data_IF_355627551563
#
_entry.id   IF_355627551563
#
_cell.length_a   1.000
_cell.length_b   1.000
_cell.length_c   1.000
_cell.angle_alpha   90.00
_cell.angle_beta   90.00
_cell.angle_gamma   90.00
#
_symmetry.space_group_name_H-M   'P 1'
#
loop_
_entity.id
_entity.type
_entity.pdbx_description
1 polymer ?
#
# COMPACT_ATOMS: atom_id res chain seq x y z
N UNK A 1 20.89 30.75 -25.95
CA UNK A 1 21.88 29.31 -25.37
C UNK A 1 20.45 28.63 -24.83
N UNK A 2 19.84 27.52 -25.00
CA UNK A 2 19.28 26.77 -24.39
C UNK A 2 18.14 26.59 -23.40
N UNK A 3 16.80 27.00 -23.79
CA UNK A 3 16.22 25.91 -22.88
C UNK A 3 15.64 24.53 -22.88
N UNK A 4 16.47 24.05 -21.83
CA UNK A 4 16.29 22.43 -21.24
C UNK A 4 15.16 22.72 -20.52
N UNK A 5 13.89 22.42 -21.27
CA UNK A 5 13.08 21.47 -20.77
C UNK A 5 13.34 20.28 -19.87
N UNK A 6 13.26 20.22 -18.72
CA UNK A 6 12.65 18.53 -18.25
C UNK A 6 11.96 19.00 -17.17
N UNK A 7 10.31 18.30 -17.50
CA UNK A 7 9.26 18.05 -16.66
C UNK A 7 10.27 17.24 -15.60
N UNK A 8 10.76 17.63 -14.54
CA UNK A 8 10.77 16.84 -13.33
C UNK A 8 9.69 16.05 -12.91
N UNK A 9 9.32 14.89 -12.78
CA UNK A 9 8.57 14.15 -12.72
C UNK A 9 8.29 14.16 -10.90
N UNK A 10 7.71 15.24 -10.31
CA UNK A 10 7.77 15.96 -9.00
C UNK A 10 6.68 15.01 -8.56
N UNK A 11 7.20 13.65 -8.14
CA UNK A 11 6.38 12.64 -7.01
C UNK A 11 5.89 13.38 -6.20
N UNK A 12 4.77 12.88 -5.36
CA UNK A 12 4.10 13.39 -4.19
C UNK A 12 4.14 12.81 -3.36
N UNK A 13 4.73 11.24 -3.24
CA UNK A 13 5.09 10.42 -2.33
C UNK A 13 6.59 9.68 -2.46
N UNK A 14 7.47 9.32 -1.60
CA UNK A 14 8.71 8.77 -1.05
C UNK A 14 8.69 8.09 -0.12
N UNK A 15 9.56 7.60 0.33
CA UNK A 15 9.75 6.70 1.78
C UNK A 15 9.53 8.14 2.47
N UNK A 16 9.91 8.91 2.76
CA UNK A 16 9.80 9.72 3.92
C UNK A 16 8.22 10.39 4.49
N UNK A 17 7.83 10.06 3.51
CA UNK A 17 5.77 11.07 3.40
C UNK A 17 4.98 9.84 3.65
N UNK A 18 5.15 8.73 2.78
CA UNK A 18 4.15 7.90 2.43
C UNK A 18 3.62 7.75 3.63
N UNK A 19 3.67 7.27 4.99
CA UNK A 19 2.65 6.63 5.72
C UNK A 19 2.42 7.90 6.41
N UNK A 20 2.26 8.91 6.13
CA UNK A 20 1.34 10.22 7.35
C UNK A 20 0.41 10.30 6.28
N UNK A 21 -0.05 10.36 5.23
CA UNK A 21 -1.19 10.37 5.10
C UNK A 21 -2.53 9.35 5.29
N UNK A 22 -1.27 8.22 5.59
CA UNK A 22 -2.20 6.40 5.92
C UNK A 22 -2.88 7.30 7.21
N UNK A 23 -1.65 7.64 7.90
CA UNK A 23 -1.86 7.09 9.52
C UNK A 23 -3.27 8.20 9.59
N UNK A 24 -3.17 9.21 8.97
CA UNK A 24 -4.50 10.62 9.35
C UNK A 24 -5.75 9.58 8.37
N UNK A 25 -5.63 8.88 7.51
CA UNK A 25 -7.19 8.23 6.99
C UNK A 25 -7.06 6.94 7.72
N UNK A 26 -5.90 6.25 8.58
CA UNK A 26 -6.45 5.11 9.48
C UNK A 26 -5.55 5.32 10.98
N UNK A 27 -6.11 6.58 11.94
CA UNK A 27 -5.66 6.42 12.94
C UNK A 27 -5.26 5.22 14.24
N UNK A 28 -6.58 4.26 13.69
CA UNK A 28 -5.90 3.26 14.36
C UNK A 28 -4.60 2.14 14.23
N UNK A 29 -3.92 2.60 13.14
CA UNK A 29 -2.57 1.97 12.50
C UNK A 29 -1.74 2.62 13.37
N UNK A 30 -1.85 3.51 14.62
CA UNK A 30 -0.55 4.50 14.46
C UNK A 30 -0.18 3.75 15.88
N UNK A 31 -0.63 3.15 16.44
CA UNK A 31 0.43 2.31 17.46
C UNK A 31 1.18 1.27 17.00
N UNK A 32 0.78 0.63 16.28
CA UNK A 32 1.86 -0.11 15.31
C UNK A 32 2.50 0.36 14.51
N UNK A 33 2.59 1.61 14.02
CA UNK A 33 3.68 2.13 13.22
C UNK A 33 4.40 3.11 14.08
N UNK A 34 4.10 3.76 15.20
CA UNK A 34 4.80 3.91 16.31
C UNK A 34 5.93 2.16 16.97
N UNK A 35 5.25 1.43 17.12
CA UNK A 35 5.85 0.35 17.45
C UNK A 35 7.23 -0.16 16.49
N UNK A 36 6.84 -0.02 15.65
CA UNK A 36 7.55 -0.78 13.85
C UNK A 36 8.66 0.47 14.02
N UNK A 37 8.32 1.71 14.63
CA UNK A 37 10.05 2.61 13.83
C UNK A 37 10.30 3.01 15.02
N UNK A 38 10.20 1.81 16.30
CA UNK A 38 11.22 1.74 17.64
C UNK A 38 11.69 0.88 17.58
N UNK A 39 11.22 -0.77 17.12
CA UNK A 39 12.05 -1.87 16.75
C UNK A 39 12.89 -1.31 15.52
N UNK A 40 13.04 -0.41 14.49
CA UNK A 40 13.65 -0.45 13.48
C UNK A 40 14.21 0.79 13.50
N UNK A 41 14.96 1.70 14.72
CA UNK A 41 15.49 2.92 15.13
C UNK A 41 16.84 3.07 14.48
N UNK A 42 17.63 1.81 14.97
CA UNK A 42 18.92 1.81 14.33
C UNK A 42 19.44 1.06 13.30
N UNK A 43 18.33 1.03 12.52
CA UNK A 43 18.54 0.52 10.63
C UNK A 43 18.94 2.33 10.18
N UNK A 44 19.57 1.65 9.17
CA UNK A 44 20.06 3.17 8.37
C UNK A 44 18.33 3.67 7.28
N UNK A 45 17.88 2.72 6.93
CA UNK A 45 16.62 2.80 6.59
C UNK A 45 15.60 1.92 6.76
N UNK A 46 14.39 2.45 7.13
CA UNK A 46 13.35 1.71 7.38
C UNK A 46 12.97 0.54 6.55
N UNK A 47 12.59 -0.79 6.97
CA UNK A 47 11.56 -1.36 6.08
C UNK A 47 10.81 -1.59 5.60
N UNK A 48 10.48 -0.72 5.00
CA UNK A 48 8.92 -0.44 4.35
C UNK A 48 8.15 -1.85 4.43
N UNK A 49 8.38 -2.65 3.53
CA UNK A 49 8.08 -3.55 2.97
C UNK A 49 7.43 -4.65 4.18
N UNK A 50 7.93 -4.78 5.43
CA UNK A 50 7.64 -5.30 6.61
C UNK A 50 6.79 -4.41 7.43
N UNK A 51 6.34 -3.01 7.15
CA UNK A 51 5.20 -2.15 7.48
C UNK A 51 3.89 -2.44 6.89
N UNK A 52 4.21 -2.49 5.54
CA UNK A 52 2.87 -2.42 4.70
C UNK A 52 2.67 -3.71 4.83
N UNK A 53 2.99 -5.03 5.16
CA UNK A 53 2.70 -6.42 5.39
C UNK A 53 2.09 -6.02 6.99
N UNK A 54 2.47 -5.23 7.58
CA UNK A 54 1.89 -5.03 8.53
C UNK A 54 0.60 -4.14 8.71
N UNK A 55 0.37 -3.21 7.78
CA UNK A 55 -0.96 -2.52 7.23
C UNK A 55 -1.67 -3.70 6.72
N UNK A 56 -1.43 -4.52 5.64
CA UNK A 56 -2.27 -5.26 5.24
C UNK A 56 -3.36 -6.48 5.93
N UNK A 57 -2.11 -7.05 7.45
CA UNK A 57 -3.04 -7.50 8.35
C UNK A 57 -3.78 -6.47 8.99
N UNK A 58 -3.37 -5.15 9.38
CA UNK A 58 -4.21 -5.09 9.86
C UNK A 58 -5.83 -4.42 9.56
N UNK A 59 -5.47 -4.30 7.93
CA UNK A 59 -6.82 -4.08 7.42
C UNK A 59 -7.60 -5.33 7.32
N UNK A 60 -6.66 -6.60 7.29
CA UNK A 60 -7.49 -8.04 6.68
C UNK A 60 -8.49 -8.03 8.38
N UNK A 61 -7.38 -7.79 9.25
CA UNK A 61 -7.98 -7.98 10.52
C UNK A 61 -9.94 -6.82 10.72
N UNK A 62 -9.34 -5.80 10.21
CA UNK A 62 -10.79 -4.81 10.39
C UNK A 62 -11.77 -5.29 9.23
N UNK A 63 -11.62 -5.79 8.65
CA UNK A 63 -12.50 -6.48 7.40
C UNK A 63 -13.02 -7.48 8.01
N UNK A 64 -12.28 -8.21 8.77
CA UNK A 64 -12.85 -9.59 9.09
C UNK A 64 -13.89 -8.86 10.71
N UNK A 65 -13.79 -7.91 11.15
CA UNK A 65 -14.49 -7.70 12.04
C UNK A 65 -15.74 -6.83 11.76
N UNK A 66 -15.76 -5.98 10.37
CA UNK A 66 -16.90 -5.28 9.62
C UNK A 66 -16.40 -3.96 9.73
N UNK A 67 -14.97 -3.34 10.54
CA UNK A 67 -14.57 -2.50 10.74
C UNK A 67 -13.58 -1.61 9.59
N UNK A 68 -15.38 -1.16 8.82
CA UNK A 68 -14.48 -0.66 7.03
C UNK A 68 -14.88 0.36 6.98
N UNK A 69 -15.09 1.23 7.80
CA UNK A 69 -15.71 2.41 7.93
C UNK A 69 -14.59 3.83 7.35
N UNK A 70 -13.10 3.14 7.44
CA UNK A 70 -11.92 4.28 6.77
C UNK A 70 -11.78 3.36 5.44
N UNK A 71 -12.19 2.58 5.26
CA UNK A 71 -11.61 1.95 3.71
C UNK A 71 -11.61 2.69 3.12
N UNK A 72 -12.67 3.32 2.58
CA UNK A 72 -12.59 4.49 1.74
C UNK A 72 -11.21 5.61 1.71
N UNK A 73 -11.49 6.25 2.87
CA UNK A 73 -9.63 7.04 2.95
C UNK A 73 -8.39 6.75 3.20
N UNK A 74 -8.26 4.98 3.00
CA UNK A 74 -7.24 4.09 3.63
C UNK A 74 -6.99 4.15 1.74
N UNK A 75 -7.66 3.60 0.80
CA UNK A 75 -7.50 3.38 -0.69
C UNK A 75 -7.35 4.19 -1.36
N UNK A 76 -7.94 6.01 -1.19
CA UNK A 76 -7.63 6.86 -1.38
C UNK A 76 -6.28 7.27 -1.65
N UNK A 77 -5.51 7.05 -0.16
CA UNK A 77 -4.30 7.63 0.57
C UNK A 77 -3.42 6.02 -0.67
N UNK A 78 -3.47 4.76 -0.62
CA UNK A 78 -3.27 3.73 -1.53
C UNK A 78 -3.18 3.90 -2.95
N UNK A 79 -4.45 4.52 -3.76
CA UNK A 79 -4.36 5.11 -4.97
C UNK A 79 -3.40 6.42 -5.28
N UNK A 80 -2.95 7.28 -4.21
CA UNK A 80 -2.01 8.38 -4.93
C UNK A 80 -1.02 7.80 -4.75
N UNK A 81 -0.80 7.12 -3.72
CA UNK A 81 0.81 6.22 -4.26
C UNK A 81 1.25 5.36 -5.80
N UNK A 82 0.19 4.62 -5.60
CA UNK A 82 0.46 4.00 -7.18
C UNK A 82 0.19 5.49 -8.61
N UNK A 83 -0.24 6.52 -8.19
CA UNK A 83 -0.55 7.57 -9.44
C UNK A 83 0.55 8.81 -9.10
N UNK A 84 1.09 8.94 -7.95
CA UNK A 84 1.95 9.81 -7.43
C UNK A 84 2.90 9.91 -6.48
N UNK A 85 3.15 8.43 -6.34
CA UNK A 85 4.28 8.25 -5.71
C UNK A 85 6.02 7.59 -6.76
N UNK A 86 6.83 8.00 -6.70
CA UNK A 86 7.87 7.78 -6.69
C UNK A 86 8.14 6.37 -7.20
N UNK A 87 8.90 5.68 -8.40
CA UNK A 87 9.10 4.21 -8.21
C UNK A 87 9.31 3.34 -7.24
N UNK A 88 9.93 3.77 -6.33
CA UNK A 88 9.76 2.64 -4.95
C UNK A 88 8.47 2.49 -4.25
N UNK A 89 7.88 3.89 -4.00
CA UNK A 89 6.59 3.30 -3.67
C UNK A 89 5.18 2.99 -4.29
N UNK A 90 5.43 2.93 -5.43
CA UNK A 90 4.68 2.47 -6.62
C UNK A 90 4.74 1.24 -6.38
N UNK A 91 6.51 0.32 -6.31
CA UNK A 91 6.06 -0.52 -6.27
C UNK A 91 6.19 -1.11 -5.08
N UNK A 92 5.99 -0.56 -3.69
CA UNK A 92 5.98 -1.32 -2.61
C UNK A 92 4.71 -0.79 -2.44
N UNK A 93 3.62 0.03 -2.41
CA UNK A 93 2.01 -0.22 -2.47
C UNK A 93 2.03 -2.02 -3.26
N UNK A 94 2.65 -1.84 -4.65
CA UNK A 94 1.96 -3.33 -5.50
C UNK A 94 2.34 -4.58 -4.49
N UNK A 95 3.66 -4.83 -4.17
CA UNK A 95 4.45 -5.85 -3.71
C UNK A 95 4.26 -5.91 -2.18
N UNK A 96 4.29 -4.58 -2.15
CA UNK A 96 4.63 -4.58 -0.13
C UNK A 96 3.08 -4.55 0.41
N UNK A 97 1.81 -4.08 -0.45
CA UNK A 97 0.96 -4.10 0.28
C UNK A 97 -0.10 -5.03 -0.31
N UNK A 98 -0.43 -5.24 -1.59
CA UNK A 98 -1.79 -5.63 -2.87
C UNK A 98 -1.38 -7.13 -2.68
N UNK A 99 0.47 -7.73 -2.35
CA UNK A 99 0.56 -8.92 -3.06
C UNK A 99 0.04 -10.16 -1.02
N UNK A 100 0.32 -9.15 0.06
CA UNK A 100 -0.37 -9.65 1.25
C UNK A 100 -2.05 -9.43 1.30
N UNK A 101 -2.26 -8.78 0.61
CA UNK A 101 -3.99 -8.19 0.92
C UNK A 101 -4.61 -9.43 -0.04
N UNK A 102 -3.54 -9.96 -1.13
CA UNK A 102 -4.48 -11.11 -2.26
C UNK A 102 -3.72 -12.24 -1.40
N UNK A 103 -3.19 -12.45 -0.34
CA UNK A 103 -2.32 -13.97 0.42
C UNK A 103 -3.68 -14.43 1.22
N UNK A 104 -4.08 -15.53 0.35
CA UNK A 104 -5.52 -16.22 0.68
C UNK A 104 -5.18 -16.56 2.62
N UNK A 105 -4.07 -16.89 2.82
CA UNK A 105 -3.26 -17.43 4.04
C UNK A 105 -3.56 -16.59 5.13
N UNK A 106 -3.52 -15.65 5.02
CA UNK A 106 -3.62 -14.23 5.72
C UNK A 106 -5.17 -14.01 5.64
N UNK A 107 -6.15 -14.41 5.21
CA UNK A 107 -8.06 -14.79 5.60
C UNK A 107 -8.26 -15.65 6.09
N UNK A 108 -9.01 -15.22 7.22
CA UNK A 108 -9.31 -16.55 8.14
C UNK A 108 -10.91 -16.73 8.05
N UNK A 109 -11.69 -15.37 7.60
CA UNK A 109 -12.85 -15.14 8.05
C UNK A 109 -13.78 -14.65 6.14
N UNK A 110 -12.43 -13.67 5.55
CA UNK A 110 -12.85 -13.03 4.58
C UNK A 110 -12.36 -13.83 3.31
N UNK A 111 -12.53 -12.97 2.34
CA UNK A 111 -11.52 -13.11 1.15
C UNK A 111 -10.80 -12.13 0.28
N UNK A 112 -9.74 -12.17 0.06
CA UNK A 112 -8.81 -11.00 -0.88
C UNK A 112 -9.80 -10.13 -1.90
N UNK A 113 -10.57 -11.00 -2.35
CA UNK A 113 -11.78 -10.72 -3.47
C UNK A 113 -12.70 -9.10 -2.65
N UNK A 114 -12.84 -9.41 -1.39
CA UNK A 114 -13.56 -8.73 -0.25
C UNK A 114 -12.94 -7.20 -0.38
N UNK A 115 -12.10 -7.14 -0.65
CA UNK A 115 -11.66 -5.68 -0.61
C UNK A 115 -11.83 -5.00 -2.18
N UNK A 116 -12.22 -5.51 -3.09
CA UNK A 116 -12.49 -4.85 -4.18
C UNK A 116 -13.62 -3.73 -4.77
N UNK A 117 -14.55 -3.79 -3.44
CA UNK A 117 -15.33 -2.57 -3.57
C UNK A 117 -14.39 -1.15 -3.43
N UNK A 118 -13.74 -1.17 -2.70
CA UNK A 118 -12.79 0.25 -2.29
C UNK A 118 -11.50 0.02 -3.18
N UNK A 119 -11.37 -0.61 -4.01
CA UNK A 119 -9.96 -0.22 -4.58
C UNK A 119 -10.65 0.71 -5.71
N UNK A 120 -9.86 1.70 -6.03
CA UNK A 120 -9.90 2.70 -6.75
C UNK A 120 -8.90 2.49 -7.75
N UNK A 121 -9.29 2.81 -9.36
CA UNK A 121 -9.02 2.85 -10.52
C UNK A 121 -7.61 2.54 -10.96
N UNK A 122 -6.65 2.85 -10.66
CA UNK A 122 -5.06 2.40 -10.87
C UNK A 122 -5.19 1.87 -10.10
N UNK A 123 -5.47 1.82 -8.22
CA UNK A 123 -5.08 0.29 -7.60
C UNK A 123 -5.49 -0.99 -7.96
N UNK A 124 -6.71 -1.28 -8.60
CA UNK A 124 -7.69 -2.52 -8.99
C UNK A 124 -6.76 -2.58 -10.21
N UNK A 125 -6.52 -1.55 -11.04
CA UNK A 125 -5.44 -2.35 -12.48
C UNK A 125 -4.14 -2.65 -11.54
N UNK A 126 -3.47 -1.92 -10.28
CA UNK A 126 -2.11 -3.39 -10.32
C UNK A 126 -3.11 -4.70 -9.55
N UNK A 127 -3.66 -4.52 -8.60
CA UNK A 127 -4.76 -5.58 -8.02
C UNK A 127 -4.86 -6.64 -8.74
N UNK A 128 -5.30 -6.34 -10.12
CA UNK A 128 -5.27 -7.48 -11.67
C UNK A 128 -4.26 -8.06 -12.01
N UNK A 129 -3.39 -7.30 -11.84
CA UNK A 129 -1.74 -7.23 -12.37
C UNK A 129 -1.17 -8.70 -11.08
N UNK A 130 -1.38 -8.44 -10.03
CA UNK A 130 -1.03 -9.40 -9.23
C UNK A 130 -1.59 -10.72 -9.17
N UNK A 131 -2.82 -10.21 -9.08
CA UNK A 131 -3.51 -11.94 -9.45
C UNK A 131 -3.13 -12.54 -11.14
N UNK A 132 -3.23 -11.93 -11.99
CA UNK A 132 -2.53 -12.28 -13.10
C UNK A 132 -1.10 -12.87 -12.96
N UNK A 133 0.01 -12.82 -12.23
CA UNK A 133 1.21 -12.85 -12.05
C UNK A 133 1.14 -14.04 -11.01
N UNK A 134 0.29 -14.25 -9.77
CA UNK A 134 0.84 -15.43 -9.86
C UNK A 134 -0.44 -16.83 -10.61
N UNK A 135 -1.60 -16.51 -10.98
CA UNK A 135 -2.12 -17.07 -11.88
C UNK A 135 -1.34 -17.90 -12.69
N UNK A 136 -0.73 -17.50 -13.48
CA UNK A 136 -0.27 -17.26 -14.71
C UNK A 136 1.18 -17.39 -15.25
N UNK A 137 1.70 -16.66 -14.14
CA UNK A 137 3.13 -15.96 -14.36
C UNK A 137 3.26 -15.38 -15.20
N UNK A 138 2.14 -14.18 -15.68
CA UNK A 138 2.60 -13.01 -16.31
C UNK A 138 3.29 -12.02 -15.42
N UNK A 139 4.51 -10.94 -16.42
CA UNK A 139 5.28 -9.79 -15.28
C UNK A 139 4.39 -9.39 -15.03
N UNK A 140 4.70 -8.33 -13.84
CA UNK A 140 3.80 -7.44 -13.67
C UNK A 140 4.88 -5.83 -14.20
N UNK A 141 4.16 -5.28 -15.16
CA UNK A 141 4.80 -4.51 -16.24
C UNK A 141 3.91 -2.96 -16.13
#
# INVERSE_FOLDING_TARGET
>A
MSENNVNALSFEFDRSNMFEPLLQADPSFREKWETFQEEYRSDDELPFYLALSELARHLIQDLETGNTHRFDAVFDVVERWHVKGDPYVKEAATVGLLEDLQNGHLHRKTRSDDFIPWLRPETLGWWTKVHEFWATGKPII
#
